data_IF_931731435390
#
_entry.id   IF_931731435390
#
_cell.length_a   1.000
_cell.length_b   1.000
_cell.length_c   1.000
_cell.angle_alpha   90.00
_cell.angle_beta   90.00
_cell.angle_gamma   90.00
#
_symmetry.space_group_name_H-M   'P 1'
#
loop_
_entity.id
_entity.type
_entity.pdbx_description
1 polymer ?
#
# COMPACT_ATOMS: atom_id res chain seq x y z
N UNK A 1 -22.17 32.52 17.78
CA UNK A 1 -23.09 31.38 16.55
C UNK A 1 -22.06 30.33 16.16
N UNK A 2 -21.46 29.39 15.87
CA UNK A 2 -20.83 28.41 15.11
C UNK A 2 -21.70 28.65 13.26
N UNK A 3 -20.87 29.13 12.31
CA UNK A 3 -21.26 28.94 11.42
C UNK A 3 -21.87 27.55 11.31
N UNK A 4 -22.98 27.22 11.14
CA UNK A 4 -23.18 25.59 10.68
C UNK A 4 -23.41 25.84 9.35
N UNK A 5 -22.23 26.00 8.43
CA UNK A 5 -22.36 25.73 6.82
C UNK A 5 -22.53 23.91 6.81
N UNK A 6 -23.35 23.15 6.20
CA UNK A 6 -23.62 21.91 5.72
C UNK A 6 -22.36 21.55 5.49
N UNK A 7 -21.73 20.35 6.11
CA UNK A 7 -20.66 19.90 5.28
C UNK A 7 -20.72 19.81 3.80
N UNK A 8 -19.51 20.11 3.15
CA UNK A 8 -19.77 20.04 2.06
C UNK A 8 -20.06 18.59 1.21
N UNK A 9 -20.61 18.73 -0.05
CA UNK A 9 -20.64 17.39 -0.91
C UNK A 9 -20.28 15.99 -0.55
N UNK A 10 -19.04 16.20 -0.32
CA UNK A 10 -17.85 15.04 -0.07
C UNK A 10 -17.29 15.25 -1.29
N UNK A 11 -17.84 16.08 -1.96
CA UNK A 11 -16.66 15.85 -3.67
C UNK A 11 -15.73 17.20 -3.30
N UNK A 12 -16.47 17.94 -2.75
CA UNK A 12 -14.93 19.11 -2.58
C UNK A 12 -14.07 18.59 -1.49
N UNK A 13 -13.22 18.67 -2.51
CA UNK A 13 -11.33 18.65 -1.42
C UNK A 13 -11.18 16.61 -1.86
N UNK A 14 -12.14 16.43 -2.33
CA UNK A 14 -11.96 14.63 -2.49
C UNK A 14 -10.87 14.35 -3.92
N UNK A 15 -9.91 13.70 -3.16
CA UNK A 15 -8.98 13.21 -4.03
C UNK A 15 -7.89 12.48 -3.55
N UNK A 16 -6.77 11.86 -3.59
CA UNK A 16 -5.62 10.80 -3.39
C UNK A 16 -4.62 12.40 -3.22
N UNK A 17 -4.37 11.84 -1.74
CA UNK A 17 -2.58 12.58 -1.88
C UNK A 17 -1.69 11.70 -1.63
N UNK A 18 -0.68 12.00 -2.49
CA UNK A 18 0.38 10.37 -2.43
C UNK A 18 1.69 11.30 -1.14
N UNK A 19 2.12 10.71 -0.22
CA UNK A 19 3.11 11.45 0.68
C UNK A 19 4.33 10.33 0.74
N UNK A 20 5.32 11.19 0.39
CA UNK A 20 6.64 10.18 0.19
C UNK A 20 6.62 10.64 1.66
N UNK A 21 6.64 9.31 2.44
CA UNK A 21 6.42 9.42 4.55
C UNK A 21 7.71 9.00 4.52
N UNK A 22 8.64 10.11 5.43
CA UNK A 22 9.87 10.27 6.53
C UNK A 22 9.78 8.61 6.92
N UNK A 23 11.21 8.91 7.50
CA UNK A 23 11.15 7.40 8.70
C UNK A 23 10.75 7.91 10.03
N UNK A 24 10.73 6.91 10.81
CA UNK A 24 10.41 7.52 12.25
C UNK A 24 9.31 7.74 12.66
N UNK A 25 8.30 7.83 11.37
CA UNK A 25 7.12 8.12 11.77
C UNK A 25 6.08 7.14 11.69
N UNK A 26 4.82 6.98 11.99
CA UNK A 26 3.84 5.64 11.84
C UNK A 26 2.96 6.32 10.37
N UNK A 27 2.54 5.29 9.90
CA UNK A 27 1.24 5.80 9.00
C UNK A 27 -0.42 6.34 9.35
N UNK A 28 -0.16 6.09 10.72
CA UNK A 28 -1.39 6.96 11.57
C UNK A 28 -0.95 8.43 11.59
N UNK A 29 0.17 8.73 11.77
CA UNK A 29 0.93 10.22 12.18
C UNK A 29 0.75 11.09 10.80
N UNK A 30 1.04 10.33 9.75
CA UNK A 30 0.98 11.03 8.49
C UNK A 30 -0.88 11.36 8.17
N UNK A 31 -1.47 10.54 8.33
CA UNK A 31 -3.14 10.52 8.44
C UNK A 31 -2.95 11.69 9.26
N UNK A 32 -2.99 11.95 10.24
CA UNK A 32 -3.44 13.24 11.07
C UNK A 32 -2.58 14.00 11.26
N UNK A 33 -1.36 13.93 10.34
CA UNK A 33 -0.75 15.86 9.88
C UNK A 33 -1.79 16.16 8.64
N UNK A 34 -2.05 14.69 7.68
CA UNK A 34 -3.12 15.40 6.91
C UNK A 34 -4.22 15.96 6.82
N UNK A 35 -4.64 15.10 7.57
CA UNK A 35 -6.21 15.53 8.38
C UNK A 35 -6.17 17.15 8.64
N UNK A 36 -5.04 17.81 10.34
CA UNK A 36 -4.86 18.59 10.19
C UNK A 36 -4.93 19.95 8.86
N UNK A 37 -3.78 19.33 7.80
CA UNK A 37 -3.37 20.37 6.78
C UNK A 37 -4.53 20.80 6.42
N UNK A 38 -4.92 19.69 5.67
CA UNK A 38 -6.52 20.06 4.90
C UNK A 38 -7.78 20.06 5.67
N UNK A 39 -8.10 20.31 7.00
CA UNK A 39 -9.21 20.42 7.66
C UNK A 39 -10.15 19.93 7.79
N UNK A 40 -9.76 18.29 7.34
CA UNK A 40 -11.11 17.37 7.12
C UNK A 40 -10.52 15.80 8.29
N UNK A 41 -11.84 15.32 8.86
CA UNK A 41 -11.34 13.88 9.75
C UNK A 41 -11.57 12.78 8.93
N UNK A 42 -12.10 13.26 7.59
CA UNK A 42 -12.19 11.97 6.52
C UNK A 42 -10.69 11.58 5.33
N UNK A 43 -9.86 10.89 5.89
CA UNK A 43 -8.80 11.19 5.50
C UNK A 43 -8.33 9.33 6.04
N UNK A 44 -7.86 8.29 5.25
CA UNK A 44 -7.47 7.60 5.08
C UNK A 44 -6.28 6.76 4.21
N UNK A 45 -5.60 5.82 4.72
CA UNK A 45 -4.73 5.50 3.63
C UNK A 45 -4.78 4.07 3.17
N UNK A 46 -4.17 4.02 2.05
CA UNK A 46 -3.90 2.23 1.53
C UNK A 46 -2.81 1.64 1.73
N UNK A 47 -2.85 0.48 2.44
CA UNK A 47 -1.98 0.50 3.16
C UNK A 47 -0.84 0.28 3.87
N UNK A 48 -0.40 0.21 5.27
CA UNK A 48 0.65 0.70 6.06
C UNK A 48 1.73 0.60 5.48
N UNK A 49 2.71 1.22 6.02
CA UNK A 49 4.31 1.54 6.08
C UNK A 49 4.90 1.43 7.82
N UNK A 50 5.57 0.52 7.44
CA UNK A 50 6.57 0.62 9.16
C UNK A 50 7.02 2.13 9.58
N UNK A 51 7.30 2.14 10.70
CA UNK A 51 7.86 3.43 11.19
C UNK A 51 9.05 3.53 10.38
N UNK A 52 9.75 2.62 10.39
CA UNK A 52 11.49 2.85 9.82
C UNK A 52 11.11 2.81 8.27
N UNK A 53 10.06 2.69 7.96
CA UNK A 53 9.81 2.69 5.98
C UNK A 53 10.09 3.98 5.46
N UNK A 54 10.14 4.12 4.45
CA UNK A 54 9.88 5.59 3.70
C UNK A 54 9.29 5.27 2.38
N UNK A 55 8.83 6.70 2.14
CA UNK A 55 8.12 6.29 0.02
C UNK A 55 6.49 6.86 -0.10
N UNK A 56 5.96 6.09 -0.78
CA UNK A 56 4.78 6.40 -1.46
C UNK A 56 3.88 5.72 -0.18
N UNK A 57 3.07 6.67 0.46
CA UNK A 57 1.93 6.50 0.70
C UNK A 57 1.03 7.08 0.49
N UNK A 58 -0.35 6.37 -0.27
CA UNK A 58 -1.32 6.92 -0.73
C UNK A 58 -2.30 6.86 0.14
N UNK A 59 -3.33 8.29 0.28
CA UNK A 59 -4.21 8.35 1.54
C UNK A 59 -5.57 8.68 0.23
N UNK A 60 -6.59 8.62 0.75
CA UNK A 60 -7.94 9.21 0.34
C UNK A 60 -8.09 10.22 1.70
N UNK A 61 -8.83 11.03 0.87
CA UNK A 61 -9.28 12.35 1.40
C UNK A 61 -11.05 12.42 0.96
N UNK A 62 -11.90 13.05 2.06
CA UNK A 62 -13.10 12.72 1.77
C UNK A 62 -13.60 11.78 1.09
N UNK A 63 -14.31 11.45 -0.18
CA UNK A 63 -15.01 10.71 -0.86
C UNK A 63 -14.06 9.64 -1.08
N UNK A 64 -13.30 9.90 -1.51
CA UNK A 64 -11.75 9.36 -2.18
C UNK A 64 -11.83 8.23 -1.15
N UNK A 65 -11.49 8.78 0.20
CA UNK A 65 -11.98 7.37 0.90
C UNK A 65 -12.61 6.02 0.67
N UNK A 66 -12.95 5.86 0.38
CA UNK A 66 -14.12 5.20 -0.11
C UNK A 66 -13.10 3.96 -1.46
N UNK A 67 -12.19 4.63 -2.51
CA UNK A 67 -11.27 3.67 -3.41
C UNK A 67 -9.96 3.35 -2.53
N UNK A 68 -9.63 3.50 -1.08
CA UNK A 68 -9.08 3.03 -0.77
C UNK A 68 -8.56 1.49 -0.96
N UNK A 69 -9.89 0.58 -0.62
CA UNK A 69 -9.95 -0.79 -0.68
C UNK A 69 -9.15 -1.16 -1.92
N UNK A 70 -9.94 -0.69 -2.79
CA UNK A 70 -9.22 -1.06 -4.16
C UNK A 70 -7.77 -0.75 -4.67
N UNK A 71 -7.83 0.28 -3.91
CA UNK A 71 -5.67 0.22 -4.57
C UNK A 71 -5.61 -0.50 -3.32
N UNK A 72 -5.66 -0.81 -2.25
CA UNK A 72 -4.31 -1.66 -1.54
C UNK A 72 -4.52 -3.10 -1.80
N UNK A 73 -4.97 -3.34 -3.10
CA UNK A 73 -5.18 -4.90 -3.82
C UNK A 73 -4.18 -4.70 -5.03
N UNK A 74 -3.60 -3.10 -4.99
CA UNK A 74 -2.62 -3.68 -6.02
C UNK A 74 -1.20 -3.72 -5.85
N UNK A 75 -0.07 -4.55 -6.63
CA UNK A 75 0.96 -4.35 -6.81
C UNK A 75 1.50 -2.77 -6.01
N UNK A 76 3.29 -3.35 -5.40
CA UNK A 76 3.93 -2.51 -4.87
C UNK A 76 5.54 -3.02 -5.55
N UNK A 77 6.18 -1.24 -5.41
CA UNK A 77 7.66 -1.91 -5.39
C UNK A 77 8.17 -1.18 -4.15
N UNK A 78 9.29 -1.66 -4.50
CA UNK A 78 10.27 -1.41 -3.13
C UNK A 78 11.89 -1.02 -3.41
N UNK A 79 12.40 -0.68 -2.68
CA UNK A 79 13.91 -1.03 -2.82
C UNK A 79 14.31 -0.68 -1.26
N UNK A 80 15.37 -1.87 -0.76
CA UNK A 80 15.61 -1.80 0.65
C UNK A 80 17.02 -2.44 0.41
N UNK A 81 17.16 -2.65 1.39
CA UNK A 81 18.71 -3.13 2.26
C UNK A 81 18.33 -4.12 3.31
N UNK A 82 18.89 -5.43 2.85
CA UNK A 82 18.26 -6.54 3.79
C UNK A 82 19.94 -6.77 3.91
N UNK A 83 20.36 -6.77 5.48
CA UNK A 83 21.63 -7.88 6.08
C UNK A 83 21.15 -8.60 6.43
N UNK A 84 22.48 -9.54 6.30
CA UNK A 84 23.09 -11.21 6.98
C UNK A 84 23.69 -11.10 7.59
N UNK A 85 23.39 -12.01 8.42
CA UNK A 85 24.52 -12.36 9.89
C UNK A 85 23.97 -11.74 11.61
N UNK A 86 22.69 -11.39 11.52
CA UNK A 86 21.86 -11.57 12.34
C UNK A 86 20.06 -11.38 12.23
N UNK A 87 19.46 -11.79 12.80
CA UNK A 87 18.30 -12.15 13.17
C UNK A 87 17.89 -10.95 14.09
N UNK A 88 16.51 -10.25 13.81
CA UNK A 88 16.07 -9.21 14.75
C UNK A 88 14.13 -9.76 15.37
N UNK A 89 14.51 -9.21 16.61
CA UNK A 89 12.52 -9.26 17.31
C UNK A 89 11.60 -9.22 16.13
N UNK A 90 11.68 -7.92 14.92
CA UNK A 90 10.77 -7.15 14.22
C UNK A 90 11.23 -7.66 12.46
N UNK A 91 12.39 -8.57 12.11
CA UNK A 91 12.65 -8.44 11.02
C UNK A 91 13.37 -7.63 9.86
N UNK A 92 13.62 -6.28 11.20
CA UNK A 92 14.37 -5.18 10.76
C UNK A 92 15.18 -4.45 11.98
N UNK A 93 15.44 -3.12 11.05
CA UNK A 93 16.50 -2.78 12.47
C UNK A 93 16.26 -1.84 13.89
N UNK A 94 14.61 -2.11 13.70
CA UNK A 94 14.17 -1.53 14.80
C UNK A 94 13.81 -2.64 16.15
N UNK A 95 14.34 -3.80 15.70
CA UNK A 95 13.85 -4.79 16.75
C UNK A 95 14.93 -4.90 17.30
N UNK A 96 15.50 -6.16 18.42
CA UNK A 96 16.47 -6.21 18.99
C UNK A 96 16.96 -7.44 18.47
N UNK A 97 18.42 -7.63 18.61
CA UNK A 97 18.99 -9.02 17.66
C UNK A 97 18.87 -10.28 18.83
N UNK A 98 18.29 -11.02 18.58
CA UNK A 98 17.79 -12.41 18.86
C UNK A 98 18.84 -13.71 18.11
N UNK A 99 19.78 -13.39 17.27
CA UNK A 99 20.42 -14.43 16.93
C UNK A 99 21.47 -13.80 15.74
N UNK A 100 22.82 -13.89 16.26
CA UNK A 100 23.91 -14.31 14.68
C UNK A 100 24.29 -15.63 14.36
N UNK A 101 24.50 -15.48 12.83
CA UNK A 101 25.06 -16.22 12.00
C UNK A 101 26.53 -15.75 11.51
N UNK A 102 27.52 -17.16 11.31
CA UNK A 102 28.55 -16.49 10.54
C UNK A 102 28.35 -16.41 9.20
N UNK A 103 28.56 -15.44 8.23
CA UNK A 103 28.56 -14.95 6.90
C UNK A 103 29.87 -15.34 6.29
N UNK A 104 30.76 -15.37 6.20
CA UNK A 104 31.95 -15.34 6.18
C UNK A 104 32.02 -16.78 5.15
N UNK A 105 31.58 -17.54 5.28
CA UNK A 105 31.44 -18.66 4.20
C UNK A 105 30.41 -18.93 3.15
N UNK A 106 29.68 -17.95 3.00
CA UNK A 106 28.65 -17.75 2.05
C UNK A 106 28.64 -17.11 0.81
N UNK A 107 28.73 -18.13 -0.11
CA UNK A 107 28.86 -17.90 -1.64
C UNK A 107 27.76 -16.61 -2.10
N UNK A 108 28.15 -15.78 -2.98
CA UNK A 108 27.30 -15.11 -3.79
C UNK A 108 25.98 -16.33 -4.53
N UNK A 109 26.54 -17.18 -5.34
CA UNK A 109 25.80 -18.08 -5.32
C UNK A 109 24.39 -19.25 -4.88
N UNK A 110 24.79 -18.94 -3.57
CA UNK A 110 23.59 -19.40 -2.44
C UNK A 110 22.72 -18.14 -1.92
N UNK A 111 23.35 -16.43 -2.45
CA UNK A 111 22.28 -15.57 -2.22
C UNK A 111 21.12 -15.59 -3.39
N UNK A 112 21.88 -15.92 -4.60
CA UNK A 112 21.21 -16.05 -5.88
C UNK A 112 19.77 -17.27 -5.47
N UNK A 113 20.58 -18.09 -5.27
CA UNK A 113 19.24 -19.65 -4.95
C UNK A 113 18.48 -19.11 -4.27
N UNK A 114 18.66 -18.15 -2.93
CA UNK A 114 17.81 -17.87 -1.86
C UNK A 114 16.83 -16.83 -2.46
N UNK A 115 17.20 -16.18 -3.16
CA UNK A 115 16.59 -14.49 -3.57
C UNK A 115 15.68 -15.41 -4.99
N UNK A 116 16.38 -16.45 -5.88
CA UNK A 116 15.00 -16.86 -6.62
C UNK A 116 14.27 -17.94 -6.18
N UNK A 117 14.26 -18.88 -5.30
CA UNK A 117 13.18 -19.43 -4.16
C UNK A 117 12.41 -18.31 -3.68
N UNK A 118 12.61 -17.68 -3.45
CA UNK A 118 12.12 -16.37 -2.77
C UNK A 118 11.32 -15.30 -3.73
N UNK A 119 11.03 -16.08 -5.25
CA UNK A 119 10.72 -15.20 -6.18
C UNK A 119 9.18 -15.88 -6.86
N UNK A 120 8.51 -15.33 -7.18
CA UNK A 120 6.92 -15.97 -7.87
C UNK A 120 6.27 -16.08 -6.62
N UNK A 121 5.72 -17.12 -7.06
CA UNK A 121 4.18 -17.68 -5.78
C UNK A 121 4.51 -18.43 -4.64
N UNK A 122 4.73 -17.73 -3.62
CA UNK A 122 5.10 -18.45 -2.61
C UNK A 122 4.38 -17.97 -1.09
N UNK A 123 4.50 -19.09 -0.16
CA UNK A 123 3.60 -19.03 0.86
C UNK A 123 4.59 -18.87 2.13
N UNK A 124 4.22 -17.06 2.43
CA UNK A 124 4.78 -16.24 3.32
C UNK A 124 4.61 -16.41 4.60
N UNK A 125 5.15 -16.96 5.66
CA UNK A 125 4.45 -16.28 7.26
C UNK A 125 4.87 -15.12 7.44
N UNK A 126 3.85 -14.07 7.68
CA UNK A 126 3.98 -12.59 8.20
C UNK A 126 5.00 -12.16 9.17
N UNK A 127 5.79 -10.97 9.08
CA UNK A 127 6.65 -10.95 10.72
C UNK A 127 5.37 -10.69 11.36
N UNK A 128 5.79 -11.26 12.64
CA UNK A 128 5.43 -11.19 14.26
C UNK A 128 4.53 -9.83 14.46
N UNK A 129 5.18 -9.03 14.33
CA UNK A 129 4.86 -7.34 14.48
C UNK A 129 4.38 -7.03 13.36
N UNK A 130 3.17 -7.20 12.86
CA UNK A 130 2.27 -6.61 11.84
C UNK A 130 0.54 -6.29 12.36
N UNK A 131 0.10 -5.92 10.87
CA UNK A 131 -1.40 -5.03 11.72
C UNK A 131 -2.55 -6.36 11.19
N UNK A 132 -1.86 -7.84 11.05
CA UNK A 132 -2.15 -8.50 11.13
C UNK A 132 -3.68 -8.80 12.46
N UNK A 133 -4.49 -9.32 12.08
CA UNK A 133 -5.86 -9.63 12.82
C UNK A 133 -5.92 -10.83 13.16
N UNK A 134 -5.54 -11.65 14.31
CA UNK A 134 -5.76 -12.91 14.80
C UNK A 134 -6.84 -13.06 16.07
N UNK A 135 -7.96 -13.34 15.56
CA UNK A 135 -9.25 -13.79 16.70
C UNK A 135 -9.52 -12.22 17.28
N UNK A 136 -9.50 -11.25 16.31
CA UNK A 136 -10.21 -10.00 16.10
C UNK A 136 -8.89 -8.89 16.98
N UNK A 137 -7.71 -9.59 17.70
CA UNK A 137 -6.77 -8.45 17.97
C UNK A 137 -5.87 -8.38 17.03
N UNK A 138 -4.94 -7.30 17.04
CA UNK A 138 -3.32 -7.13 16.37
C UNK A 138 -2.68 -7.86 16.87
N UNK A 139 -1.93 -8.85 15.67
CA UNK A 139 -0.64 -9.70 16.22
C UNK A 139 0.51 -8.72 16.94
N UNK A 140 0.74 -7.30 16.77
CA UNK A 140 1.52 -6.47 17.47
C UNK A 140 1.32 -5.95 18.59
N UNK A 141 -0.46 -6.29 19.13
CA UNK A 141 -0.73 -6.08 20.72
C UNK A 141 -0.72 -7.41 21.30
N UNK A 142 -1.07 -8.20 20.44
CA UNK A 142 -0.75 -10.16 21.14
C UNK A 142 0.78 -9.65 21.66
N UNK A 143 1.78 -9.75 20.78
CA UNK A 143 3.59 -9.78 21.02
C UNK A 143 4.11 -8.50 22.28
N UNK A 144 3.17 -7.54 21.91
CA UNK A 144 3.66 -6.70 23.29
C UNK A 144 3.16 -7.35 24.55
N UNK A 145 1.69 -7.68 24.81
CA UNK A 145 1.40 -8.67 26.13
C UNK A 145 1.85 -9.73 26.20
N UNK A 146 3.28 -10.31 25.15
CA UNK A 146 4.49 -11.33 25.55
C UNK A 146 3.22 -13.09 24.76
N UNK A 147 2.24 -12.62 24.21
CA UNK A 147 1.88 -13.92 23.75
C UNK A 147 2.87 -14.26 22.34
N UNK A 148 2.65 -15.43 22.33
CA UNK A 148 3.31 -16.50 21.06
C UNK A 148 2.57 -16.09 20.21
N UNK A 149 2.65 -15.58 19.17
CA UNK A 149 1.28 -15.27 18.31
C UNK A 149 1.85 -16.47 17.09
N UNK A 150 1.27 -17.39 16.56
CA UNK A 150 1.15 -17.78 15.30
C UNK A 150 0.27 -17.39 14.67
N UNK A 151 1.20 -17.04 13.16
CA UNK A 151 0.41 -16.53 12.22
C UNK A 151 0.38 -17.98 11.20
N UNK A 152 -0.46 -17.82 10.39
CA UNK A 152 -0.70 -19.10 9.15
C UNK A 152 0.00 -18.15 7.84
N UNK A 153 0.89 -19.24 7.03
CA UNK A 153 1.48 -18.63 6.27
C UNK A 153 0.26 -18.45 4.89
N UNK A 154 0.51 -17.29 4.19
CA UNK A 154 -0.05 -17.10 2.95
C UNK A 154 0.22 -16.64 1.55
N UNK A 155 -0.35 -17.09 0.64
CA UNK A 155 -0.05 -16.87 -0.54
C UNK A 155 0.32 -15.42 -1.07
N UNK A 156 1.28 -15.43 -1.69
CA UNK A 156 1.93 -13.86 -2.20
C UNK A 156 3.14 -13.95 -3.23
N UNK A 157 2.54 -13.38 -4.13
CA UNK A 157 3.05 -13.10 -5.44
C UNK A 157 4.47 -12.08 -5.18
N UNK A 158 5.44 -12.58 -5.47
CA UNK A 158 7.07 -11.74 -5.50
C UNK A 158 7.41 -11.77 -7.12
N UNK A 159 6.69 -10.87 -7.69
CA UNK A 159 6.91 -10.73 -9.33
C UNK A 159 8.60 -10.43 -9.75
N UNK A 160 9.14 -9.73 -8.80
CA UNK A 160 10.81 -8.97 -8.99
C UNK A 160 11.34 -9.31 -7.54
N UNK A 161 12.34 -9.98 -7.27
CA UNK A 161 13.40 -9.88 -6.12
C UNK A 161 14.89 -9.93 -6.80
N UNK A 162 15.70 -8.54 -7.00
CA UNK A 162 16.25 -8.62 -7.70
C UNK A 162 17.63 -7.77 -6.47
N UNK A 163 18.73 -8.85 -6.67
CA UNK A 163 20.21 -7.65 -5.73
C UNK A 163 20.61 -6.82 -6.88
N UNK A 164 20.84 -5.98 -6.11
CA UNK A 164 21.51 -4.80 -6.84
C UNK A 164 22.96 -4.70 -6.83
N UNK A 165 22.78 -4.80 -4.94
CA UNK A 165 24.98 -4.52 -5.07
C UNK A 165 24.91 -5.42 -3.60
N UNK A 166 25.71 -6.01 -3.22
CA UNK A 166 26.35 -6.50 -2.52
C UNK A 166 27.52 -5.64 -1.36
N UNK A 167 27.54 -5.64 0.14
CA UNK A 167 28.53 -5.35 0.48
C UNK A 167 29.03 -6.15 1.84
N UNK A 168 30.10 -6.54 1.43
CA UNK A 168 30.87 -7.68 2.82
C UNK A 168 31.80 -6.97 4.06
N UNK A 169 31.30 -7.20 5.03
CA UNK A 169 32.07 -6.97 5.87
C UNK A 169 32.31 -8.04 7.17
N UNK A 170 33.23 -7.72 8.04
CA UNK A 170 33.83 -9.12 9.06
C UNK A 170 32.01 -10.06 9.27
N UNK A 171 31.48 -9.31 10.02
CA UNK A 171 29.91 -9.41 10.78
C UNK A 171 28.58 -9.34 9.79
N UNK A 172 28.56 -9.18 8.27
CA UNK A 172 27.81 -9.04 7.92
C UNK A 172 27.59 -8.53 6.05
N UNK A 173 26.46 -8.89 5.47
CA UNK A 173 26.63 -9.03 4.47
C UNK A 173 25.30 -8.25 4.03
N UNK A 174 25.50 -6.62 3.33
CA UNK A 174 24.33 -6.11 3.00
C UNK A 174 24.04 -5.91 1.50
N UNK A 175 22.64 -6.56 1.03
CA UNK A 175 22.32 -6.85 -0.33
C UNK A 175 21.02 -5.28 -0.62
N UNK A 176 21.53 -4.68 -1.21
CA UNK A 176 20.12 -3.91 -1.59
C UNK A 176 19.87 -4.09 -3.21
N UNK A 177 18.28 -3.86 -2.82
CA UNK A 177 17.47 -5.22 -3.29
C UNK A 177 16.31 -4.43 -3.65
N UNK A 178 15.81 -4.69 -5.04
CA UNK A 178 14.68 -4.38 -5.70
C UNK A 178 13.57 -5.16 -5.55
N UNK A 179 12.36 -4.97 -4.83
CA UNK A 179 11.43 -6.25 -5.04
C UNK A 179 10.07 -5.51 -5.60
N UNK A 180 9.87 -6.30 -6.36
CA UNK A 180 7.67 -5.98 -6.50
C UNK A 180 7.24 -7.44 -6.35
N UNK A 181 6.02 -6.84 -5.81
CA UNK A 181 5.04 -7.91 -4.93
C UNK A 181 3.75 -7.27 -5.04
N UNK A 182 2.83 -8.62 -4.89
CA UNK A 182 1.40 -8.33 -4.84
C UNK A 182 1.34 -7.95 -3.31
N UNK A 183 0.14 -7.30 -3.18
CA UNK A 183 -0.86 -7.05 -1.94
C UNK A 183 -0.38 -7.86 -0.51
N UNK A 184 0.08 -7.46 0.62
CA UNK A 184 0.18 -8.89 1.31
C UNK A 184 1.08 -9.24 1.85
N UNK A 185 2.16 -9.01 0.54
CA UNK A 185 3.88 -9.53 1.14
C UNK A 185 4.03 -8.53 2.05
N UNK A 186 5.21 -9.25 3.35
CA UNK A 186 6.09 -8.33 4.04
C UNK A 186 7.53 -8.49 3.59
N UNK A 187 8.28 -7.44 2.81
CA UNK A 187 9.18 -7.39 2.39
C UNK A 187 10.43 -7.86 3.90
N UNK A 188 9.84 -7.45 5.27
CA UNK A 188 10.76 -7.91 6.32
C UNK A 188 11.19 -9.36 6.00
N UNK A 189 9.80 -9.97 6.15
CA UNK A 189 9.69 -11.46 6.33
C UNK A 189 10.32 -11.94 4.99
N UNK A 190 10.77 -11.75 3.75
CA UNK A 190 11.78 -11.74 2.80
C UNK A 190 12.98 -11.61 2.97
N UNK A 191 13.51 -10.79 4.06
CA UNK A 191 14.50 -10.60 4.48
C UNK A 191 15.22 -12.02 5.74
N UNK A 192 14.10 -11.98 6.50
CA UNK A 192 14.04 -13.14 7.52
C UNK A 192 14.76 -14.49 7.15
N UNK A 193 13.63 -15.00 6.30
CA UNK A 193 13.30 -15.95 5.30
C UNK A 193 14.97 -16.81 4.00
N UNK A 194 15.62 -15.39 3.69
CA UNK A 194 16.51 -15.66 3.04
C UNK A 194 17.41 -16.04 3.95
N UNK A 195 17.87 -14.97 5.19
CA UNK A 195 18.78 -15.43 6.19
C UNK A 195 18.47 -16.49 6.60
N UNK A 196 17.61 -16.95 6.60
CA UNK A 196 17.07 -18.53 7.65
C UNK A 196 17.72 -19.34 7.01
N UNK A 197 17.49 -19.25 5.57
CA UNK A 197 18.12 -20.27 4.24
C UNK A 197 19.43 -20.16 3.97
N UNK A 198 19.96 -19.34 4.50
CA UNK A 198 21.35 -19.44 4.67
C UNK A 198 21.88 -19.47 6.18
N UNK A 199 21.19 -19.67 7.26
CA UNK A 199 22.04 -20.14 8.56
C UNK A 199 22.52 -18.72 8.64
N UNK A 200 22.14 -17.55 8.44
CA UNK A 200 22.90 -16.57 8.82
C UNK A 200 22.28 -15.69 9.51
N UNK A 201 20.81 -15.64 9.84
CA UNK A 201 20.07 -14.78 9.92
C UNK A 201 19.60 -13.54 8.80
N UNK A 202 18.62 -12.85 9.27
CA UNK A 202 18.76 -11.65 7.82
C UNK A 202 17.37 -10.90 8.95
N UNK A 203 17.63 -9.58 7.35
CA UNK A 203 16.71 -8.46 8.37
C UNK A 203 17.04 -7.58 8.03
N UNK A 204 15.77 -6.39 7.58
CA UNK A 204 16.12 -4.78 6.86
C UNK A 204 16.90 -4.09 7.82
N UNK A 205 17.42 -3.40 7.04
CA UNK A 205 18.36 -2.36 7.84
C UNK A 205 18.07 -0.56 6.56
N UNK A 206 17.10 -1.12 5.77
CA UNK A 206 16.31 -0.10 4.98
C UNK A 206 15.22 -0.51 4.18
N UNK A 207 14.26 0.29 4.09
CA UNK A 207 12.98 0.30 2.96
C UNK A 207 12.47 1.24 2.99
N UNK A 208 11.98 1.51 1.57
CA UNK A 208 11.41 2.07 0.74
C UNK A 208 10.66 1.53 -0.46
N UNK A 209 8.98 2.58 0.08
CA UNK A 209 7.96 2.08 -1.11
C UNK A 209 8.28 3.37 -2.24
N UNK A 210 8.92 2.36 -3.31
CA UNK A 210 8.93 3.74 -4.50
C UNK A 210 7.50 3.37 -5.16
N UNK A 211 6.16 2.56 -5.20
CA UNK A 211 5.14 2.06 -6.42
C UNK A 211 4.19 1.65 -5.45
N UNK A 212 2.93 2.22 -5.65
CA UNK A 212 1.42 1.81 -5.21
C UNK A 212 0.90 1.57 -6.35
N UNK A 213 0.63 0.78 -7.08
CA UNK A 213 -0.56 0.08 -8.48
C UNK A 213 0.19 1.18 -9.14
N UNK A 214 -0.33 2.41 -9.60
CA UNK A 214 0.39 3.63 -10.84
C UNK A 214 1.24 4.61 -10.24
N UNK A 215 0.91 4.85 -8.53
CA UNK A 215 1.04 6.12 -7.89
C UNK A 215 2.80 5.58 -7.76
N UNK A 216 3.16 6.65 -8.00
CA UNK A 216 4.94 6.41 -8.09
C UNK A 216 5.74 7.68 -7.02
N UNK A 217 6.59 7.71 -6.79
CA UNK A 217 7.42 8.93 -5.70
C UNK A 217 7.01 10.30 -6.96
N UNK A 218 7.07 10.22 -8.15
CA UNK A 218 6.41 11.10 -8.73
C UNK A 218 5.36 12.49 -8.67
N UNK A 219 4.22 11.38 -7.82
CA UNK A 219 3.41 12.01 -7.39
C UNK A 219 3.47 12.51 -6.32
N UNK A 220 4.13 11.92 -5.51
CA UNK A 220 4.43 12.06 -4.04
C UNK A 220 4.46 13.57 -3.70
N UNK A 221 4.51 14.24 -2.24
CA UNK A 221 4.59 15.68 -1.86
C UNK A 221 5.44 14.75 -0.55
N UNK A 222 6.02 15.70 0.17
CA UNK A 222 6.18 15.79 1.92
C UNK A 222 5.09 15.96 2.39
N UNK A 223 5.57 16.27 3.95
CA UNK A 223 4.33 16.67 4.62
C UNK A 223 4.90 18.21 5.17
N UNK A 224 5.87 18.54 4.74
CA UNK A 224 6.03 19.81 4.47
C UNK A 224 5.72 21.00 3.37
N UNK A 225 5.61 20.40 2.36
CA UNK A 225 4.95 20.63 0.93
C UNK A 225 3.77 20.56 1.10
N UNK A 226 3.28 19.58 1.59
CA UNK A 226 1.38 19.57 1.66
C UNK A 226 1.42 21.00 2.78
N UNK A 227 1.76 20.87 4.14
CA UNK A 227 1.40 22.36 4.93
C UNK A 227 2.00 23.04 4.36
N UNK A 228 2.85 23.71 3.16
CA UNK A 228 2.71 25.06 2.77
C UNK A 228 1.69 24.98 1.56
N UNK A 229 1.18 23.97 1.29
CA UNK A 229 -0.19 24.14 -0.07
C UNK A 229 -0.81 23.24 0.16
N UNK A 230 -2.08 23.23 1.06
CA UNK A 230 -2.47 22.27 1.35
C UNK A 230 -3.98 21.69 0.66
N UNK A 231 -3.61 21.04 -0.85
CA UNK A 231 -4.39 20.40 -1.34
C UNK A 231 -4.41 18.90 -1.83
N UNK A 232 -4.76 18.24 -2.35
CA UNK A 232 -4.67 16.57 -2.47
C UNK A 232 -3.47 16.91 -3.88
N UNK A 233 -3.06 15.27 -4.15
CA UNK A 233 -2.19 15.06 -5.05
C UNK A 233 -2.54 15.15 -6.57
N UNK A 234 -3.87 14.79 -6.77
CA UNK A 234 -5.07 14.40 -7.69
C UNK A 234 -6.21 14.72 -7.22
N UNK A 235 -7.40 15.57 -7.85
CA UNK A 235 -8.73 15.56 -7.57
C UNK A 235 -9.12 14.01 -7.78
N UNK A 236 -10.65 13.49 -7.37
CA UNK A 236 -10.97 12.28 -7.50
C UNK A 236 -11.21 12.00 -9.18
N UNK A 237 -11.38 12.74 -10.12
CA UNK A 237 -11.42 12.42 -11.58
C UNK A 237 -10.02 11.83 -11.90
N UNK A 238 -9.05 12.84 -11.63
CA UNK A 238 -7.56 12.14 -12.48
C UNK A 238 -7.28 11.02 -11.37
N UNK A 239 -7.74 10.86 -9.90
CA UNK A 239 -7.05 9.87 -9.40
C UNK A 239 -7.59 8.31 -9.97
N UNK A 240 -8.70 8.44 -10.23
CA UNK A 240 -9.85 7.46 -10.94
C UNK A 240 -9.09 7.18 -12.61
N UNK A 241 -8.92 8.30 -13.15
CA UNK A 241 -8.46 7.86 -14.77
C UNK A 241 -7.10 7.25 -14.57
N UNK A 242 -6.33 7.67 -13.32
CA UNK A 242 -4.94 7.40 -13.35
C UNK A 242 -4.96 5.56 -12.90
N UNK A 243 -6.15 5.50 -12.14
CA UNK A 243 -5.99 4.25 -11.28
C UNK A 243 -6.77 2.60 -12.30
N UNK A 244 -7.65 3.46 -12.85
CA UNK A 244 -9.04 2.29 -13.25
C UNK A 244 -8.80 2.61 -14.96
N UNK A 245 -9.34 1.36 -15.95
CA UNK A 245 -9.58 1.63 -17.21
C UNK A 245 -10.99 2.72 -17.11
N UNK A 246 -10.96 3.84 -18.55
CA UNK A 246 -12.00 4.00 -18.83
C UNK A 246 -13.33 3.45 -19.50
N UNK A 247 -13.99 3.69 -19.62
CA UNK A 247 -15.73 3.53 -19.88
C UNK A 247 -16.57 4.57 -20.34
N UNK A 248 -16.87 5.41 -21.78
CA UNK A 248 -17.44 6.72 -21.63
C UNK A 248 -19.07 5.81 -21.54
N UNK A 249 -19.83 6.81 -21.37
CA UNK A 249 -21.31 6.39 -20.80
C UNK A 249 -21.88 7.67 -21.20
N UNK A 250 -23.76 7.37 -22.01
CA UNK A 250 -24.22 8.05 -22.09
C UNK A 250 -24.32 8.68 -21.15
N UNK A 251 -25.60 9.91 -21.47
CA UNK A 251 -26.43 10.64 -20.33
C UNK A 251 -27.10 10.09 -19.38
N UNK A 252 -27.91 9.01 -20.27
CA UNK A 252 -28.95 8.20 -19.72
C UNK A 252 -28.43 6.90 -18.66
N UNK A 253 -27.23 6.32 -19.08
CA UNK A 253 -26.48 5.80 -18.28
C UNK A 253 -25.73 5.80 -16.89
N UNK A 254 -24.92 7.64 -17.05
CA UNK A 254 -24.39 8.32 -16.47
C UNK A 254 -25.89 8.64 -15.33
N UNK A 255 -26.81 8.77 -15.93
CA UNK A 255 -27.94 8.73 -14.74
C UNK A 255 -28.36 7.45 -13.89
N UNK A 256 -28.43 6.77 -14.53
CA UNK A 256 -28.42 4.88 -14.32
C UNK A 256 -27.67 4.85 -13.30
N UNK A 257 -26.56 4.79 -13.35
CA UNK A 257 -25.64 4.45 -11.99
C UNK A 257 -25.24 5.80 -11.31
N UNK A 258 -25.77 6.87 -11.47
CA UNK A 258 -25.43 7.71 -10.20
C UNK A 258 -27.03 7.64 -9.38
N UNK A 259 -27.87 6.53 -9.52
CA UNK A 259 -28.98 6.32 -8.67
C UNK A 259 -28.83 4.91 -8.09
N UNK A 260 -27.46 4.11 -8.43
CA UNK A 260 -27.19 3.07 -8.30
C UNK A 260 -27.85 1.92 -8.65
N UNK A 261 -28.64 1.95 -10.11
CA UNK A 261 -28.73 0.75 -11.54
C UNK A 261 -27.17 0.55 -11.70
N UNK A 262 -27.95 -0.56 -12.68
CA UNK A 262 -26.74 -1.54 -13.25
C UNK A 262 -26.95 -1.11 -14.78
N UNK A 263 -25.81 -0.66 -15.70
CA UNK A 263 -25.65 -1.32 -17.05
C UNK A 263 -25.61 -2.15 -17.31
N UNK A 264 -25.81 -2.75 -18.78
CA UNK A 264 -24.94 -3.87 -19.72
C UNK A 264 -23.72 -4.34 -19.52
N UNK A 265 -23.26 -5.03 -19.88
CA UNK A 265 -22.11 -5.60 -19.87
C UNK A 265 -20.92 -4.73 -21.03
N UNK A 266 -19.82 -4.75 -21.00
CA UNK A 266 -19.51 -4.06 -22.30
C UNK A 266 -17.79 -5.30 -22.35
N UNK A 267 -17.68 -6.22 -21.70
CA UNK A 267 -16.71 -7.13 -21.59
C UNK A 267 -15.06 -6.22 -21.15
N UNK A 268 -15.17 -5.61 -20.09
CA UNK A 268 -13.99 -4.99 -19.41
C UNK A 268 -13.87 -5.51 -18.40
N UNK A 269 -12.65 -5.84 -18.26
CA UNK A 269 -12.42 -7.02 -16.99
C UNK A 269 -11.88 -5.92 -15.78
N UNK A 270 -12.10 -6.38 -14.77
CA UNK A 270 -12.14 -6.33 -13.36
C UNK A 270 -12.98 -4.54 -12.81
N UNK A 271 -12.49 -3.94 -12.24
CA UNK A 271 -12.79 -2.29 -12.03
C UNK A 271 -12.55 -1.48 -12.85
N UNK A 272 -13.67 -0.95 -13.74
CA UNK A 272 -13.36 0.22 -14.66
C UNK A 272 -13.75 1.62 -13.87
N UNK A 273 -13.71 2.63 -14.93
CA UNK A 273 -14.60 4.24 -14.34
C UNK A 273 -15.40 4.75 -15.41
N UNK A 274 -16.49 4.32 -14.94
CA UNK A 274 -17.78 5.01 -15.52
C UNK A 274 -17.63 6.44 -16.17
N UNK A 275 -17.42 7.54 -17.25
CA UNK A 275 -17.24 8.63 -17.78
C UNK A 275 -17.92 9.49 -18.20
N UNK A 276 -19.03 9.98 -17.62
CA UNK A 276 -19.96 10.66 -18.20
C UNK A 276 -19.44 11.69 -19.53
N UNK A 277 -20.64 12.31 -20.36
CA UNK A 277 -20.69 13.05 -21.40
C UNK A 277 -19.94 14.65 -20.89
N UNK A 278 -19.58 14.90 -19.41
CA UNK A 278 -19.04 15.79 -18.95
C UNK A 278 -17.69 15.75 -18.55
N UNK A 279 -17.04 14.38 -19.15
CA UNK A 279 -15.98 14.38 -18.62
C UNK A 279 -15.34 13.75 -17.43
N UNK A 280 -16.85 13.56 -16.14
CA UNK A 280 -16.11 13.40 -14.52
C UNK A 280 -16.79 11.62 -14.31
N UNK A 281 -16.24 11.10 -13.67
CA UNK A 281 -16.47 10.50 -13.55
C UNK A 281 -17.54 10.26 -12.21
N UNK A 282 -18.59 9.33 -13.05
CA UNK A 282 -19.77 8.47 -12.38
C UNK A 282 -19.48 7.86 -10.90
N UNK A 283 -19.14 6.59 -12.00
CA UNK A 283 -19.36 5.48 -10.56
C UNK A 283 -17.82 4.50 -11.15
N UNK A 284 -17.25 3.94 -10.24
CA UNK A 284 -16.58 2.72 -10.60
C UNK A 284 -17.51 1.43 -10.64
N UNK A 285 -17.08 0.84 -11.74
CA UNK A 285 -17.96 -0.52 -11.94
C UNK A 285 -16.83 -1.68 -12.36
N UNK A 286 -17.60 -2.68 -11.71
CA UNK A 286 -17.48 -4.01 -12.13
C UNK A 286 -18.47 -4.42 -12.80
N UNK A 287 -18.09 -5.82 -13.89
CA UNK A 287 -18.91 -6.56 -14.58
C UNK A 287 -18.98 -8.40 -13.95
N UNK A 288 -20.01 -8.56 -13.87
CA UNK A 288 -20.42 -9.72 -13.21
C UNK A 288 -21.46 -10.35 -13.66
N UNK A 289 -21.55 -11.59 -14.18
CA UNK A 289 -22.77 -12.14 -15.18
C UNK A 289 -22.93 -11.01 -16.37
N UNK A 290 -24.26 -11.14 -16.07
CA UNK A 290 -25.37 -9.99 -17.45
C UNK A 290 -25.31 -8.55 -16.78
N UNK A 291 -24.64 -8.28 -15.83
CA UNK A 291 -25.13 -7.19 -14.79
C UNK A 291 -23.49 -6.33 -14.79
N UNK A 292 -23.04 -5.34 -15.27
CA UNK A 292 -22.53 -3.80 -14.60
C UNK A 292 -22.57 -3.07 -13.23
N UNK A 293 -22.77 -3.72 -12.22
CA UNK A 293 -22.66 -2.90 -11.00
C UNK A 293 -21.71 -2.18 -10.79
N UNK A 294 -22.14 -0.59 -9.90
CA UNK A 294 -21.64 0.24 -9.30
C UNK A 294 -20.78 -0.68 -8.08
N UNK A 295 -19.20 -0.83 -7.57
CA UNK A 295 -18.49 -0.69 -6.86
C UNK A 295 -18.33 0.24 -5.77
N UNK A 296 -18.62 1.28 -6.76
CA UNK A 296 -18.48 2.96 -5.75
C UNK A 296 -19.39 4.21 -6.65
N UNK A 297 -20.23 4.96 -6.02
CA UNK A 297 -21.01 5.69 -7.09
C UNK A 297 -20.33 6.89 -6.61
N UNK A 298 -19.23 7.51 -7.55
CA UNK A 298 -18.64 8.60 -7.41
C UNK A 298 -19.56 10.06 -7.04
N UNK A 299 -20.56 9.88 -7.84
CA UNK A 299 -21.27 11.19 -7.67
C UNK A 299 -22.70 10.72 -7.65
N UNK A 300 -23.07 10.28 -6.71
CA UNK A 300 -25.03 9.96 -6.49
C UNK A 300 -25.73 10.96 -6.71
N UNK A 301 -26.60 11.09 -7.26
CA UNK A 301 -27.92 11.14 -7.57
C UNK A 301 -28.83 12.48 -6.48
N UNK A 302 -28.07 12.15 -5.08
CA UNK A 302 -28.66 12.46 -3.56
C UNK A 302 -27.48 13.76 -3.41
N UNK A 303 -26.39 14.07 -4.21
CA UNK A 303 -25.12 15.16 -3.78
C UNK A 303 -25.49 16.20 -4.93
N UNK A 304 -27.09 16.57 -5.58
CA UNK A 304 -27.10 17.74 -6.16
C UNK A 304 -26.00 17.93 -7.38
N UNK A 305 -26.30 18.81 -8.27
CA UNK A 305 -25.14 18.70 -9.49
C UNK A 305 -24.48 19.86 -8.72
#
# INVERSE_FOLDING_TARGET
>A
MPDHTPPPSGLDGAGLLVVDKAGGVTSHDVVSACRKALRTRRVGHAGTLDPMATGVLVLGVERATKILGLLSLTTKEYTATIRLGAATTTDDAEGDVVSRGDVSGVPDSAIDDGVAALTGDIEQVPSSVSAIKIDGRRAHALVREGETVVIPPRPVTVSRFEVLQRRRSADAIDLDVHVECSSGTYVRALARDLGAALDTGGHLTALRRTRVGPFTLEHARTLDELRADPRVSLDIDAAVATAFPRRDVSAAEAESLSQGRWLDPVGIPGVYAAVGPDGRTVALVQERGKRAGSVMVVRPATLGP
#
